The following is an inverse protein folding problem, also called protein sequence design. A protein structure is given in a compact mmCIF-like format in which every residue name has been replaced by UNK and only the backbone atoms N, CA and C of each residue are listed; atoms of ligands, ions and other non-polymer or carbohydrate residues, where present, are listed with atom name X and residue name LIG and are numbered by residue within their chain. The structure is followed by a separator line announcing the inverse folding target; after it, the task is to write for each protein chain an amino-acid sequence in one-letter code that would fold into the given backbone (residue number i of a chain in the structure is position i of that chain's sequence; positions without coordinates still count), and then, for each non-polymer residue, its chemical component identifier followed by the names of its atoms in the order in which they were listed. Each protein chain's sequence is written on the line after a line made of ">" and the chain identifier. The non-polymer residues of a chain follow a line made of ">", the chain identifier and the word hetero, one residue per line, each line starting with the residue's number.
data_IF_524322671950
#
_entry.id   IF_524322671950
#
_cell.length_a   1.000
_cell.length_b   1.000
_cell.length_c   1.000
_cell.angle_alpha   90.00
_cell.angle_beta   90.00
_cell.angle_gamma   90.00
#
_symmetry.space_group_name_H-M   'P 1'
#
loop_
_entity.id
_entity.type
_entity.pdbx_description
1 polymer ?
#
# COMPACT_ATOMS: atom_id res chain seq x y z
N UNK A 1 -25.11 25.42 52.20
CA UNK A 1 -23.64 25.15 50.86
C UNK A 1 -22.85 24.24 51.52
N UNK A 2 -22.79 23.33 51.40
CA UNK A 2 -21.76 21.69 51.27
C UNK A 2 -20.54 21.76 50.34
N UNK A 3 -19.09 21.77 51.00
CA UNK A 3 -18.33 21.79 50.69
C UNK A 3 -18.04 20.63 49.91
N UNK A 4 -17.08 20.27 48.74
CA UNK A 4 -16.87 19.07 48.32
C UNK A 4 -15.99 18.65 48.50
N UNK A 5 -15.78 16.86 49.71
CA UNK A 5 -14.66 16.41 50.32
C UNK A 5 -13.75 16.37 49.12
N UNK A 6 -12.41 16.84 49.69
CA UNK A 6 -11.20 16.43 48.61
C UNK A 6 -10.66 15.12 48.72
N UNK A 7 -11.00 13.99 47.99
CA UNK A 7 -10.37 12.79 47.45
C UNK A 7 -9.18 13.12 47.89
N UNK A 8 -8.28 12.88 49.19
CA UNK A 8 -7.08 12.34 48.85
C UNK A 8 -6.25 11.37 48.15
N UNK A 9 -5.38 11.50 47.31
CA UNK A 9 -4.67 10.45 46.75
C UNK A 9 -4.60 8.76 47.10
N UNK A 10 -5.04 7.80 46.58
CA UNK A 10 -4.47 6.87 47.85
C UNK A 10 -3.36 6.64 48.76
N UNK A 11 -2.77 6.07 49.41
CA UNK A 11 -1.46 5.71 49.98
C UNK A 11 -0.44 5.16 49.15
N UNK A 12 0.50 5.65 49.58
CA UNK A 12 1.55 4.90 48.93
C UNK A 12 2.00 3.31 49.21
N UNK A 13 1.68 2.45 48.43
CA UNK A 13 1.95 1.36 48.98
C UNK A 13 2.80 0.56 49.50
N UNK A 14 2.18 -0.04 50.84
CA UNK A 14 2.92 -0.92 51.98
C UNK A 14 4.06 -1.13 51.55
N UNK A 15 5.43 -1.10 52.67
CA UNK A 15 6.76 -1.43 52.81
C UNK A 15 6.59 -3.07 52.46
N UNK A 16 5.38 -3.68 52.84
CA UNK A 16 4.88 -5.46 52.54
C UNK A 16 4.81 -5.63 50.97
N UNK A 17 3.91 -4.62 50.66
CA UNK A 17 3.52 -5.07 48.95
C UNK A 17 4.52 -4.91 48.63
N UNK A 18 5.60 -3.97 48.56
CA UNK A 18 6.85 -4.15 47.53
C UNK A 18 7.40 -5.16 47.68
N UNK A 19 7.82 -5.74 48.69
CA UNK A 19 8.27 -6.99 48.72
C UNK A 19 7.47 -8.33 48.06
N UNK A 20 6.12 -8.06 47.51
CA UNK A 20 5.78 -9.23 46.76
C UNK A 20 6.26 -9.08 45.26
N UNK A 21 6.68 -8.49 45.03
CA UNK A 21 6.56 -8.22 43.51
C UNK A 21 8.17 -8.19 43.21
N UNK A 22 8.09 -9.59 42.86
CA UNK A 22 9.55 -10.02 42.20
C UNK A 22 9.76 -9.96 40.63
N UNK A 23 10.63 -8.82 40.25
CA UNK A 23 11.47 -8.68 38.97
C UNK A 23 11.86 -9.95 37.84
N UNK A 24 11.31 -10.47 36.99
CA UNK A 24 12.41 -11.66 36.31
C UNK A 24 13.58 -10.75 36.38
N UNK A 25 14.41 -11.04 37.18
CA UNK A 25 15.76 -10.53 36.97
C UNK A 25 16.91 -11.51 36.01
N UNK A 26 16.70 -12.42 35.89
CA UNK A 26 17.06 -13.19 34.80
C UNK A 26 16.96 -13.57 33.64
N UNK A 27 17.71 -13.96 32.60
CA UNK A 27 17.27 -14.38 31.12
C UNK A 27 16.55 -12.66 30.11
N UNK A 28 16.43 -11.77 31.09
CA UNK A 28 15.42 -10.83 30.54
C UNK A 28 15.94 -10.48 28.63
N UNK A 29 17.52 -10.15 28.61
CA UNK A 29 18.21 -9.59 27.30
C UNK A 29 18.03 -10.85 26.22
N UNK A 30 18.11 -11.95 26.67
CA UNK A 30 17.68 -13.14 26.03
C UNK A 30 16.27 -13.52 25.35
N UNK A 31 15.44 -12.97 26.19
CA UNK A 31 14.10 -13.39 25.73
C UNK A 31 13.92 -12.07 24.78
N UNK A 32 14.56 -10.62 25.19
CA UNK A 32 14.37 -9.66 24.33
C UNK A 32 14.66 -9.60 23.24
N UNK A 33 16.23 -10.37 22.80
CA UNK A 33 16.81 -10.35 21.53
C UNK A 33 15.98 -11.32 20.86
N UNK A 34 15.65 -12.39 21.38
CA UNK A 34 14.65 -13.26 20.75
C UNK A 34 13.33 -13.21 20.15
N UNK A 35 12.55 -12.02 20.92
CA UNK A 35 11.51 -11.62 20.62
C UNK A 35 12.17 -10.51 19.42
N UNK A 36 12.76 -9.63 19.13
CA UNK A 36 13.48 -9.00 18.23
C UNK A 36 13.70 -9.57 17.01
N UNK A 37 14.58 -10.91 17.09
CA UNK A 37 15.15 -11.96 16.00
C UNK A 37 13.19 -12.28 15.50
N UNK A 38 12.71 -12.99 16.12
CA UNK A 38 11.24 -13.07 15.52
C UNK A 38 10.60 -12.12 15.17
N UNK A 39 10.70 -10.84 15.86
CA UNK A 39 9.66 -9.92 14.61
C UNK A 39 10.47 -9.61 13.28
N UNK A 40 11.71 -9.47 13.25
CA UNK A 40 12.66 -9.43 12.35
C UNK A 40 12.23 -10.26 11.13
N UNK A 41 12.32 -11.79 11.55
CA UNK A 41 12.13 -12.73 10.52
C UNK A 41 10.74 -12.79 9.76
N UNK A 42 9.67 -12.33 10.90
CA UNK A 42 8.34 -12.09 10.43
C UNK A 42 8.43 -10.99 9.38
N UNK A 43 8.75 -10.01 9.60
CA UNK A 43 9.23 -8.31 8.34
C UNK A 43 9.93 -8.71 7.32
N UNK A 44 10.91 -9.15 7.29
CA UNK A 44 11.84 -9.95 6.23
C UNK A 44 10.93 -10.71 5.72
N UNK A 45 10.18 -11.66 5.69
CA UNK A 45 8.95 -12.19 4.05
C UNK A 45 7.95 -11.39 4.44
N UNK A 46 7.28 -10.70 4.93
CA UNK A 46 6.26 -10.09 4.88
C UNK A 46 6.52 -8.67 3.83
N UNK A 47 7.77 -8.12 4.40
CA UNK A 47 7.92 -6.93 3.08
C UNK A 47 8.12 -7.13 1.65
N UNK A 48 8.94 -8.35 1.47
CA UNK A 48 8.77 -8.50 0.12
C UNK A 48 7.48 -9.47 -0.49
N UNK A 49 6.75 -9.67 0.06
CA UNK A 49 5.60 -10.26 0.08
C UNK A 49 4.66 -9.27 -0.50
N UNK A 50 5.08 -8.02 -0.02
CA UNK A 50 3.66 -7.10 -0.06
C UNK A 50 4.18 -6.36 -1.51
N UNK A 51 5.64 -6.35 -1.37
CA UNK A 51 6.08 -6.01 -2.58
C UNK A 51 5.75 -6.44 -3.99
N UNK A 52 5.91 -7.49 -3.58
CA UNK A 52 5.39 -8.14 -4.78
C UNK A 52 4.30 -8.70 -4.92
N UNK A 53 3.32 -8.21 -4.29
CA UNK A 53 1.55 -8.39 -4.18
C UNK A 53 1.15 -7.12 -5.29
N UNK A 54 1.70 -6.32 -4.25
CA UNK A 54 1.37 -4.70 -4.49
C UNK A 54 2.15 -4.12 -5.42
N UNK A 55 2.73 -4.61 -5.99
CA UNK A 55 3.65 -3.60 -7.31
C UNK A 55 3.92 -4.21 -8.36
N UNK A 56 4.56 -5.81 -8.35
CA UNK A 56 5.17 -6.75 -9.49
C UNK A 56 3.60 -7.07 -9.87
N UNK A 57 2.81 -7.94 -9.21
CA UNK A 57 1.86 -8.67 -9.49
C UNK A 57 1.24 -8.02 -10.49
N UNK A 58 0.50 -6.66 -9.96
CA UNK A 58 -0.35 -5.84 -10.98
C UNK A 58 0.24 -4.87 -12.26
N UNK A 59 1.86 -4.90 -12.10
CA UNK A 59 1.85 -4.70 -12.95
C UNK A 59 2.38 -5.41 -14.56
N UNK A 60 2.73 -6.83 -13.92
CA UNK A 60 2.30 -7.81 -15.15
C UNK A 60 1.29 -8.25 -15.66
N UNK A 61 0.05 -7.79 -14.68
CA UNK A 61 -1.18 -8.35 -14.74
C UNK A 61 -2.00 -7.34 -15.93
N UNK A 62 -1.51 -5.71 -15.86
CA UNK A 62 -1.82 -5.17 -16.88
C UNK A 62 -1.45 -4.63 -18.17
N UNK A 63 -0.18 -5.44 -18.23
CA UNK A 63 0.58 -6.12 -19.51
C UNK A 63 -0.07 -7.27 -19.81
N UNK A 64 -0.27 -7.95 -19.38
CA UNK A 64 -0.73 -9.30 -19.76
C UNK A 64 -2.03 -8.83 -20.61
N UNK A 65 -3.06 -8.05 -19.70
CA UNK A 65 -4.25 -7.76 -20.31
C UNK A 65 -4.34 -6.79 -21.24
N UNK A 66 -3.22 -5.83 -21.49
CA UNK A 66 -3.06 -5.16 -22.44
C UNK A 66 -2.85 -6.03 -23.67
N UNK A 67 -2.41 -7.11 -23.57
CA UNK A 67 -1.59 -8.05 -25.06
C UNK A 67 -3.06 -8.56 -25.47
N UNK A 68 -3.86 -9.11 -24.45
CA UNK A 68 -4.61 -10.38 -24.61
C UNK A 68 -5.50 -9.68 -25.68
N UNK A 69 -5.95 -8.90 -25.76
CA UNK A 69 -7.23 -8.18 -26.75
C UNK A 69 -6.20 -7.11 -27.66
N UNK A 70 -4.54 -7.05 -27.81
CA UNK A 70 -4.23 -6.38 -28.57
C UNK A 70 -4.34 -6.07 -30.13
N UNK A 71 -4.76 -5.35 -31.06
CA UNK A 71 -4.72 -5.66 -32.19
C UNK A 71 -4.03 -4.29 -33.02
N UNK A 72 -2.22 -4.87 -33.17
CA UNK A 72 -1.41 -4.35 -34.04
C UNK A 72 -2.30 -3.29 -34.99
N UNK A 73 -3.16 -3.88 -35.83
CA UNK A 73 -3.45 -2.94 -36.79
C UNK A 73 -4.25 -1.96 -36.62
N UNK A 74 -5.35 -2.22 -36.13
CA UNK A 74 -6.33 -0.96 -35.01
C UNK A 74 -5.35 -0.20 -34.55
N UNK A 75 -4.45 -0.52 -33.77
CA UNK A 75 -3.59 0.73 -33.05
C UNK A 75 -2.58 1.38 -34.51
N UNK A 76 -2.37 0.45 -35.23
CA UNK A 76 -1.53 1.67 -35.85
C UNK A 76 -2.36 2.60 -37.05
N UNK A 77 -3.55 1.90 -37.45
CA UNK A 77 -4.40 2.68 -38.00
C UNK A 77 -4.95 4.42 -37.19
N UNK A 78 -5.06 3.89 -35.78
CA UNK A 78 -5.29 4.82 -35.22
C UNK A 78 -4.09 6.00 -34.79
N UNK A 79 -3.01 5.28 -34.95
CA UNK A 79 -1.95 6.50 -34.79
C UNK A 79 -1.41 6.85 -36.76
N UNK A 80 -1.74 6.23 -37.43
CA UNK A 80 -1.81 6.91 -38.83
C UNK A 80 -2.76 7.79 -39.01
N UNK A 81 -4.50 7.35 -38.72
CA UNK A 81 -4.78 8.52 -38.70
C UNK A 81 -4.72 9.76 -37.57
N UNK A 82 -4.28 9.35 -36.87
CA UNK A 82 -3.52 11.38 -35.92
C UNK A 82 -2.25 11.65 -36.13
N UNK A 83 -2.04 10.99 -37.62
CA UNK A 83 -0.61 11.44 -38.02
C UNK A 83 0.74 11.86 -37.09
N UNK A 84 0.57 10.68 -36.03
CA UNK A 84 2.00 10.79 -35.65
C UNK A 84 3.23 9.78 -36.32
N UNK A 85 2.85 9.00 -37.20
CA UNK A 85 3.56 8.66 -37.96
C UNK A 85 4.33 9.43 -39.05
N UNK A 86 5.34 9.99 -39.35
CA UNK A 86 6.01 11.03 -40.57
C UNK A 86 6.26 10.29 -41.54
N UNK A 87 6.63 8.71 -41.25
CA UNK A 87 6.71 7.20 -42.42
C UNK A 87 5.52 7.38 -43.28
N UNK A 88 4.12 7.42 -42.23
CA UNK A 88 3.25 7.33 -42.94
C UNK A 88 2.09 8.02 -43.09
N UNK A 89 2.18 9.46 -43.57
CA UNK A 89 1.56 10.87 -43.34
C UNK A 89 0.04 10.59 -43.51
N UNK A 90 -0.79 10.59 -42.85
CA UNK A 90 -2.39 10.79 -42.72
C UNK A 90 -2.45 11.53 -43.93
N UNK A 91 -2.95 10.84 -45.22
CA UNK A 91 -3.87 11.47 -46.19
C UNK A 91 -4.98 12.09 -45.45
N UNK A 92 -4.84 13.59 -45.73
CA UNK A 92 -5.72 14.67 -45.72
C UNK A 92 -7.08 14.12 -46.17
N UNK A 93 -7.77 13.35 -45.30
CA UNK A 93 -9.48 12.78 -45.89
C UNK A 93 -9.66 14.09 -44.53
N UNK A 94 -10.33 15.27 -45.00
CA UNK A 94 -11.16 16.34 -44.95
C UNK A 94 -12.00 15.44 -43.95
N UNK A 95 -12.12 15.26 -42.56
CA UNK A 95 -13.35 15.20 -41.79
C UNK A 95 -14.30 16.16 -42.11
N UNK A 96 -15.45 16.17 -42.70
CA UNK A 96 -16.66 16.54 -42.69
C UNK A 96 -17.24 17.01 -41.45
N UNK A 97 -17.25 17.75 -40.46
CA UNK A 97 -18.30 17.59 -39.24
C UNK A 97 -19.31 17.98 -39.69
N UNK A 98 -20.13 16.56 -39.58
CA UNK A 98 -21.82 16.58 -39.46
C UNK A 98 -22.11 17.06 -38.58
N UNK A 99 -22.30 18.29 -38.39
CA UNK A 99 -23.05 18.71 -37.70
C UNK A 99 -24.54 18.84 -37.67
N UNK A 100 -25.37 17.41 -37.33
CA UNK A 100 -26.81 17.28 -37.22
C UNK A 100 -27.51 16.26 -36.65
N UNK A 101 -28.18 16.39 -35.42
CA UNK A 101 -29.15 17.54 -35.02
C UNK A 101 -29.42 17.28 -33.75
N UNK A 102 -29.64 18.35 -33.18
CA UNK A 102 -30.49 18.70 -32.26
C UNK A 102 -32.53 18.46 -32.80
N UNK A 103 -32.72 17.29 -31.96
CA UNK A 103 -33.83 17.16 -31.23
C UNK A 103 -33.99 16.56 -30.19
#
# INVERSE_FOLDING_TARGET
>A
MSKPKMACKPPPPSREEMKKIKFPMHNTHLRKSLGILRTACYLSIVAPLLFYVFHNAPRKMKYQNFYTHYDPLDAFDRMKSGGYLKSCPAKEEKKEKDKDKKK
#
